data_IF_469548247374
#
_entry.id   IF_469548247374
#
_cell.length_a   1.000
_cell.length_b   1.000
_cell.length_c   1.000
_cell.angle_alpha   90.00
_cell.angle_beta   90.00
_cell.angle_gamma   90.00
#
_symmetry.space_group_name_H-M   'P 1'
#
loop_
_entity.id
_entity.type
_entity.pdbx_description
1 polymer ?
#
# COMPACT_ATOMS: atom_id res chain seq x y z
N UNK A 1 8.57 13.77 -10.10
CA UNK A 1 7.15 12.87 -9.64
C UNK A 1 7.65 11.82 -8.15
N UNK A 2 6.23 12.38 -7.50
CA UNK A 2 6.20 11.01 -6.14
C UNK A 2 5.93 9.90 -6.75
N UNK A 3 6.70 8.79 -6.67
CA UNK A 3 5.87 7.16 -6.16
C UNK A 3 5.11 7.47 -4.85
N UNK A 4 4.67 6.20 -5.40
CA UNK A 4 3.83 5.78 -4.03
C UNK A 4 3.86 4.15 -4.43
N UNK A 5 4.41 3.62 -3.35
CA UNK A 5 5.06 2.18 -3.39
C UNK A 5 3.67 1.46 -2.13
N UNK A 6 2.42 0.51 -2.96
CA UNK A 6 2.05 -0.29 -2.50
C UNK A 6 2.46 -1.39 -1.59
N UNK A 7 2.43 -1.43 0.09
CA UNK A 7 3.06 -2.76 0.31
C UNK A 7 1.73 -3.06 0.69
N UNK A 8 1.91 -4.79 1.19
CA UNK A 8 0.66 -5.47 1.71
C UNK A 8 1.33 -6.40 3.03
N UNK A 9 0.70 -6.57 3.86
CA UNK A 9 1.63 -7.49 5.26
C UNK A 9 0.99 -9.09 4.67
N UNK A 10 1.97 -9.57 4.85
CA UNK A 10 1.41 -11.25 4.36
C UNK A 10 1.43 -11.92 6.25
N UNK A 11 1.00 -13.21 5.75
CA UNK A 11 0.70 -13.97 7.08
C UNK A 11 1.59 -13.99 7.67
N UNK A 12 3.47 -13.61 8.02
CA UNK A 12 3.92 -13.80 8.93
C UNK A 12 4.25 -12.10 9.26
N UNK A 13 3.78 -11.36 9.29
CA UNK A 13 3.53 -9.73 9.45
C UNK A 13 5.33 -8.96 8.48
N UNK A 14 4.99 -9.80 7.38
CA UNK A 14 6.30 -9.24 7.27
C UNK A 14 5.54 -8.31 5.79
N UNK A 15 6.51 -6.86 5.90
CA UNK A 15 5.80 -6.06 4.40
C UNK A 15 6.21 -6.49 2.79
N UNK A 16 5.44 -6.63 2.34
CA UNK A 16 6.19 -6.75 0.83
C UNK A 16 5.21 -5.70 -0.16
N UNK A 17 6.05 -5.52 -1.43
CA UNK A 17 5.78 -5.08 -2.55
C UNK A 17 5.12 -5.90 -3.16
N UNK A 18 3.81 -4.42 -3.35
CA UNK A 18 2.44 -4.91 -4.37
C UNK A 18 2.91 -4.73 -5.94
N UNK A 19 2.92 -2.98 -5.89
CA UNK A 19 3.00 -2.22 -6.90
C UNK A 19 3.37 -1.01 -6.44
N UNK A 20 3.54 -0.13 -7.48
CA UNK A 20 4.33 1.39 -7.16
C UNK A 20 3.34 2.04 -8.44
N UNK A 21 2.51 3.19 -7.83
CA UNK A 21 1.86 4.17 -8.37
C UNK A 21 2.90 5.29 -8.03
N UNK A 22 2.43 6.50 -9.41
CA UNK A 22 2.72 7.78 -9.70
C UNK A 22 1.47 8.68 -9.84
N UNK A 23 0.69 8.12 -8.61
CA UNK A 23 -0.52 9.38 -8.54
C UNK A 23 -1.05 8.73 -7.62
N UNK A 24 -1.40 9.93 -6.18
CA UNK A 24 -1.25 9.25 -4.80
C UNK A 24 -3.08 8.66 -4.42
N UNK A 25 -4.10 9.59 -4.75
CA UNK A 25 -5.53 9.26 -5.02
C UNK A 25 -5.84 7.74 -5.44
N UNK A 26 -5.26 7.20 -6.57
CA UNK A 26 -5.07 6.11 -7.70
C UNK A 26 -4.62 5.21 -6.53
N UNK A 27 -3.31 5.52 -5.85
CA UNK A 27 -2.71 4.08 -4.92
C UNK A 27 -3.51 4.33 -4.24
N UNK A 28 -4.17 5.02 -3.14
CA UNK A 28 -5.49 4.82 -2.08
C UNK A 28 -6.39 4.04 -2.75
N UNK A 29 -6.90 4.44 -3.72
CA UNK A 29 -7.51 3.25 -3.98
C UNK A 29 -7.65 1.87 -4.48
N UNK A 30 -6.45 1.69 -4.76
CA UNK A 30 -6.01 0.70 -5.00
C UNK A 30 -5.71 0.06 -3.67
N UNK A 31 -5.33 0.09 -2.75
CA UNK A 31 -4.69 -0.10 -1.91
C UNK A 31 -6.29 -0.66 -0.72
N UNK A 32 -7.09 0.43 -0.76
CA UNK A 32 -8.48 0.63 0.08
C UNK A 32 -9.05 -1.22 -0.61
N UNK A 33 -8.68 -1.34 -2.19
CA UNK A 33 -9.98 -2.50 -3.05
C UNK A 33 -9.27 -3.81 -2.72
N UNK A 34 -7.40 -3.60 -2.20
CA UNK A 34 -7.21 -4.45 -2.20
C UNK A 34 -7.23 -5.37 -1.06
N UNK A 35 -7.12 -3.87 0.20
CA UNK A 35 -7.14 -4.70 1.24
C UNK A 35 -8.44 -5.30 1.58
N UNK A 36 -10.18 -4.93 1.22
CA UNK A 36 -10.86 -5.37 1.37
C UNK A 36 -11.09 -6.79 0.27
N UNK A 37 -10.46 -6.99 -0.97
CA UNK A 37 -10.56 -8.11 -1.46
C UNK A 37 -9.56 -9.33 -0.82
N UNK A 38 -8.52 -9.08 -0.26
CA UNK A 38 -7.30 -10.06 -0.02
C UNK A 38 -7.60 -9.92 1.85
N UNK A 39 -8.30 -9.27 2.84
CA UNK A 39 -8.42 -9.09 3.79
C UNK A 39 -7.15 -8.88 4.48
N UNK A 40 -6.10 -8.56 3.87
CA UNK A 40 -4.38 -7.91 4.19
C UNK A 40 -4.66 -6.37 4.38
N UNK A 41 -3.68 -5.94 5.95
CA UNK A 41 -3.44 -4.87 5.59
C UNK A 41 -2.45 -4.64 5.05
N UNK A 42 -2.67 -3.13 4.37
CA UNK A 42 -1.77 -3.09 2.94
C UNK A 42 -1.51 -1.08 3.58
N UNK A 43 -0.39 -0.67 3.29
CA UNK A 43 0.12 0.24 3.58
C UNK A 43 0.84 0.93 2.24
N UNK A 44 1.05 2.48 2.31
CA UNK A 44 1.68 3.17 1.19
C UNK A 44 2.69 3.69 1.81
N UNK A 45 3.70 3.76 0.96
CA UNK A 45 4.74 4.52 1.34
C UNK A 45 5.42 5.34 0.45
N UNK A 46 6.24 6.26 0.68
CA UNK A 46 7.22 7.40 -0.43
C UNK A 46 7.96 6.76 -0.64
N UNK A 47 8.65 6.96 -1.53
CA UNK A 47 10.08 6.82 -2.59
C UNK A 47 11.35 6.93 -1.35
N UNK A 48 11.42 7.75 -0.06
CA UNK A 48 11.73 7.61 0.77
C UNK A 48 11.69 6.89 2.09
N UNK A 49 10.78 6.04 2.11
CA UNK A 49 10.26 5.07 2.52
C UNK A 49 9.49 5.38 4.02
N UNK A 50 9.41 6.71 3.61
CA UNK A 50 8.29 7.66 4.81
C UNK A 50 6.99 6.62 4.84
N UNK A 51 6.23 6.05 5.69
CA UNK A 51 4.98 6.28 5.75
C UNK A 51 3.95 7.24 5.80
N UNK A 52 2.96 6.78 4.50
CA UNK A 52 1.91 7.45 4.10
C UNK A 52 0.54 7.35 4.39
N UNK A 53 0.18 6.10 5.01
CA UNK A 53 -0.78 5.42 5.44
C UNK A 53 -0.74 4.23 5.45
N UNK A 54 -1.27 3.86 6.33
CA UNK A 54 -2.21 2.23 6.51
C UNK A 54 -3.42 2.23 6.41
N UNK A 55 -4.09 1.01 5.35
CA UNK A 55 -4.84 0.86 5.37
C UNK A 55 -5.80 -0.24 5.89
N UNK A 56 -6.35 -0.71 6.63
CA UNK A 56 -7.04 -2.06 7.37
C UNK A 56 -7.93 -2.58 6.34
N UNK A 57 -8.31 -4.13 6.26
CA UNK A 57 -8.88 -4.56 5.69
C UNK A 57 -10.31 -4.29 6.39
#
# INVERSE_FOLDING_TARGET
MKKVILQYQDQFCHWKNYTTKHHEPDAYRTAKHRAKVTNKRHRLIDESNRLLDIIDS
#
